data_IF_363817355327
#
_entry.id   IF_363817355327
#
_cell.length_a   1.000
_cell.length_b   1.000
_cell.length_c   1.000
_cell.angle_alpha   90.00
_cell.angle_beta   90.00
_cell.angle_gamma   90.00
#
_symmetry.space_group_name_H-M   'P 1'
#
loop_
_entity.id
_entity.type
_entity.pdbx_description
1 polymer ?
#
# COMPACT_ATOMS: atom_id res chain seq x y z
N UNK A 1 -32.35 19.46 -18.38
CA UNK A 1 -32.85 19.26 -17.23
C UNK A 1 -34.59 19.20 -17.35
N UNK A 2 -35.42 18.29 -17.27
CA UNK A 2 -36.83 18.24 -16.79
C UNK A 2 -36.59 18.92 -15.74
N UNK A 3 -36.85 20.27 -15.13
CA UNK A 3 -37.48 20.81 -13.99
C UNK A 3 -38.81 20.46 -14.28
N UNK A 4 -39.31 19.82 -13.61
CA UNK A 4 -40.45 19.99 -12.73
C UNK A 4 -40.52 21.15 -11.96
N UNK A 5 -40.68 22.30 -12.13
CA UNK A 5 -40.97 23.66 -11.34
C UNK A 5 -41.45 22.72 -10.12
N UNK A 6 -40.32 22.55 -9.24
CA UNK A 6 -40.46 22.39 -7.93
C UNK A 6 -41.69 22.82 -7.20
N UNK A 7 -42.91 22.91 -6.98
CA UNK A 7 -43.55 23.92 -6.37
C UNK A 7 -43.00 24.14 -4.95
N UNK A 8 -42.12 25.39 -5.37
CA UNK A 8 -41.35 26.20 -4.68
C UNK A 8 -42.23 26.17 -3.52
N UNK A 9 -41.84 25.48 -2.10
CA UNK A 9 -42.26 26.10 -0.63
C UNK A 9 -42.44 27.71 -1.15
N UNK A 10 -44.14 28.30 -0.75
CA UNK A 10 -44.71 29.42 -1.01
C UNK A 10 -43.85 30.72 -1.25
N UNK A 11 -44.47 31.51 -1.75
CA UNK A 11 -43.32 32.59 -2.10
C UNK A 11 -42.81 33.56 -1.62
N UNK A 12 -41.81 33.78 -0.87
CA UNK A 12 -41.34 35.35 -0.36
C UNK A 12 -41.32 36.01 -1.40
N UNK A 13 -42.81 36.91 -0.99
CA UNK A 13 -43.28 38.13 -1.32
C UNK A 13 -42.10 39.35 -1.97
N UNK A 14 -41.75 39.45 -3.23
CA UNK A 14 -41.53 40.60 -3.98
C UNK A 14 -40.57 40.36 -5.25
N UNK A 15 -40.32 39.60 -5.79
CA UNK A 15 -39.53 39.63 -7.08
C UNK A 15 -40.31 38.65 -8.40
N UNK A 16 -40.87 39.68 -9.26
CA UNK A 16 -41.33 39.37 -10.25
C UNK A 16 -40.84 38.43 -11.66
N UNK A 17 -40.67 37.25 -11.44
CA UNK A 17 -39.83 36.57 -12.48
C UNK A 17 -40.46 36.41 -13.42
N UNK A 18 -39.41 36.59 -14.42
CA UNK A 18 -39.97 36.87 -15.90
C UNK A 18 -40.74 35.86 -16.56
N UNK A 19 -41.87 36.33 -16.90
CA UNK A 19 -42.84 34.97 -17.47
C UNK A 19 -42.71 34.35 -19.01
N UNK A 20 -41.68 33.57 -18.79
CA UNK A 20 -41.23 32.74 -20.32
C UNK A 20 -42.56 32.20 -21.12
N UNK A 21 -43.08 33.31 -22.48
CA UNK A 21 -43.63 33.12 -23.27
C UNK A 21 -43.36 31.55 -24.34
N UNK A 22 -44.51 31.23 -24.40
CA UNK A 22 -44.47 30.01 -25.48
C UNK A 22 -44.27 30.33 -27.12
N UNK A 23 -44.10 29.37 -28.16
CA UNK A 23 -44.01 29.98 -29.67
C UNK A 23 -46.03 30.45 -30.00
N UNK A 24 -46.72 29.86 -28.90
CA UNK A 24 -47.89 30.15 -28.88
C UNK A 24 -48.58 31.30 -28.58
N UNK A 25 -47.61 32.42 -27.94
CA UNK A 25 -47.87 33.34 -26.93
C UNK A 25 -48.48 32.99 -25.87
N UNK A 26 -48.82 32.14 -25.66
CA UNK A 26 -49.71 31.51 -24.25
C UNK A 26 -47.93 31.66 -23.13
N UNK A 27 -48.73 31.88 -21.81
CA UNK A 27 -47.86 31.54 -21.12
C UNK A 27 -47.87 30.02 -20.59
N UNK A 28 -46.54 29.61 -19.88
CA UNK A 28 -46.29 27.97 -19.88
C UNK A 28 -46.56 28.31 -18.14
N UNK A 29 -47.61 27.31 -17.84
CA UNK A 29 -47.71 27.24 -16.15
C UNK A 29 -46.82 25.94 -15.63
N UNK A 30 -47.41 25.55 -14.60
CA UNK A 30 -46.75 24.56 -13.96
C UNK A 30 -47.76 23.04 -14.25
N UNK A 31 -48.73 23.20 -14.68
CA UNK A 31 -49.79 22.17 -14.89
C UNK A 31 -49.57 21.99 -16.37
N UNK A 32 -49.02 22.75 -17.17
CA UNK A 32 -48.66 22.64 -18.42
C UNK A 32 -47.75 21.18 -18.97
N UNK A 33 -48.19 20.30 -19.88
CA UNK A 33 -46.93 19.58 -20.51
C UNK A 33 -45.68 20.29 -21.60
N UNK A 34 -45.17 20.47 -20.60
CA UNK A 34 -43.98 21.99 -21.36
C UNK A 34 -42.65 20.89 -20.91
N UNK A 35 -41.69 21.22 -22.34
CA UNK A 35 -40.19 20.90 -22.26
C UNK A 35 -39.70 22.55 -21.78
N UNK A 36 -38.44 22.72 -21.11
CA UNK A 36 -37.38 23.77 -21.50
C UNK A 36 -36.47 23.33 -22.19
N UNK A 37 -36.24 24.73 -23.41
CA UNK A 37 -35.26 24.19 -24.22
C UNK A 37 -33.67 24.88 -23.66
N UNK A 38 -32.67 23.32 -23.71
CA UNK A 38 -31.28 23.27 -23.14
C UNK A 38 -30.88 24.60 -23.36
N UNK A 39 -30.87 25.05 -24.99
CA UNK A 39 -30.27 26.40 -25.53
C UNK A 39 -30.57 27.62 -25.05
N UNK A 40 -32.22 28.00 -25.02
CA UNK A 40 -32.34 29.51 -25.02
C UNK A 40 -33.23 29.35 -23.33
N UNK A 41 -33.49 28.40 -22.90
CA UNK A 41 -33.87 28.40 -21.33
C UNK A 41 -35.75 28.76 -21.25
N UNK A 42 -35.91 29.04 -22.70
CA UNK A 42 -37.24 29.07 -22.74
C UNK A 42 -38.44 27.89 -22.61
N UNK A 43 -39.74 28.48 -22.13
CA UNK A 43 -40.48 26.65 -22.13
C UNK A 43 -41.19 26.88 -23.09
N UNK A 44 -41.89 25.52 -23.58
CA UNK A 44 -42.86 25.10 -24.67
C UNK A 44 -43.33 24.08 -24.56
N UNK A 45 -44.78 24.63 -24.54
CA UNK A 45 -45.37 23.12 -24.37
C UNK A 45 -45.52 22.25 -25.64
N UNK A 46 -45.66 20.54 -25.11
CA UNK A 46 -44.97 19.49 -25.85
C UNK A 46 -45.87 19.79 -27.33
N UNK A 47 -47.09 20.41 -27.15
CA UNK A 47 -48.12 20.53 -28.61
C UNK A 47 -47.63 21.75 -29.92
N UNK A 48 -46.86 23.02 -28.88
CA UNK A 48 -46.47 23.92 -29.93
C UNK A 48 -45.32 23.82 -30.36
N UNK A 49 -44.75 22.56 -30.29
CA UNK A 49 -43.13 22.22 -30.42
C UNK A 49 -43.62 20.61 -31.60
N UNK A 50 -45.06 20.13 -31.99
CA UNK A 50 -44.87 18.87 -32.34
C UNK A 50 -44.45 17.66 -31.33
N UNK A 51 -44.06 17.89 -30.12
CA UNK A 51 -43.60 16.15 -29.22
C UNK A 51 -44.81 15.91 -29.15
N UNK A 52 -44.51 14.43 -29.52
CA UNK A 52 -45.44 13.46 -29.03
C UNK A 52 -45.92 13.22 -27.46
N UNK A 53 -47.35 12.75 -27.02
CA UNK A 53 -47.21 12.63 -25.45
C UNK A 53 -45.93 11.45 -25.32
N UNK A 54 -46.22 10.44 -25.82
CA UNK A 54 -45.06 9.26 -25.85
C UNK A 54 -43.81 9.55 -25.73
N UNK A 55 -43.35 10.70 -26.52
CA UNK A 55 -41.87 11.04 -26.40
C UNK A 55 -41.97 11.90 -25.09
N UNK A 56 -42.84 12.54 -24.55
CA UNK A 56 -42.26 13.88 -23.69
C UNK A 56 -42.36 12.57 -22.44
N UNK A 57 -42.67 11.29 -22.41
CA UNK A 57 -42.96 10.50 -21.21
C UNK A 57 -41.76 10.03 -21.50
N UNK A 58 -40.63 9.40 -22.49
CA UNK A 58 -40.06 9.03 -23.30
C UNK A 58 -38.66 10.03 -22.11
N UNK A 59 -38.81 11.37 -22.43
CA UNK A 59 -37.81 12.38 -21.63
C UNK A 59 -37.89 12.85 -20.18
N UNK A 60 -39.38 12.31 -19.75
CA UNK A 60 -39.45 12.57 -18.50
C UNK A 60 -38.83 11.20 -17.70
N UNK A 61 -39.19 9.89 -18.31
CA UNK A 61 -38.27 8.52 -17.56
C UNK A 61 -36.91 9.16 -17.67
N UNK A 62 -36.61 9.31 -19.10
CA UNK A 62 -34.98 10.23 -18.84
C UNK A 62 -34.47 10.60 -17.88
N UNK A 63 -35.11 11.63 -17.73
CA UNK A 63 -34.89 12.69 -16.32
C UNK A 63 -34.91 12.23 -15.07
N UNK A 64 -35.86 11.30 -14.64
CA UNK A 64 -35.96 10.30 -13.96
C UNK A 64 -34.56 9.94 -13.12
N UNK A 65 -34.58 9.00 -14.61
CA UNK A 65 -33.23 8.13 -14.24
C UNK A 65 -32.01 8.72 -14.30
N UNK A 66 -31.80 10.01 -14.14
CA UNK A 66 -30.87 11.02 -14.32
C UNK A 66 -30.18 10.77 -16.07
N UNK A 67 -30.78 10.16 -17.19
CA UNK A 67 -29.96 9.75 -17.87
C UNK A 67 -30.51 11.13 -19.04
N UNK A 68 -29.36 11.87 -18.81
CA UNK A 68 -29.64 13.47 -19.93
C UNK A 68 -29.76 12.85 -21.17
N UNK A 69 -31.59 13.41 -21.62
CA UNK A 69 -31.88 13.74 -22.61
C UNK A 69 -31.76 15.41 -22.53
N UNK A 70 -30.67 16.29 -23.60
CA UNK A 70 -31.12 17.32 -23.96
C UNK A 70 -32.24 17.17 -25.22
N UNK A 71 -33.05 18.53 -24.78
CA UNK A 71 -34.20 18.45 -25.86
C UNK A 71 -33.72 20.48 -26.55
N UNK A 72 -33.84 20.19 -27.66
CA UNK A 72 -33.99 21.97 -28.29
C UNK A 72 -35.05 22.10 -28.86
N UNK A 73 -35.34 23.56 -28.89
CA UNK A 73 -36.75 23.76 -29.74
C UNK A 73 -36.08 23.95 -31.05
N UNK A 74 -37.47 23.88 -31.70
CA UNK A 74 -37.35 24.08 -33.58
C UNK A 74 -36.28 24.90 -33.75
N UNK A 75 -36.38 26.59 -33.09
CA UNK A 75 -35.95 27.95 -33.66
C UNK A 75 -34.44 27.30 -33.14
N UNK A 76 -33.86 26.79 -32.26
CA UNK A 76 -32.79 26.48 -31.95
C UNK A 76 -31.97 25.49 -32.58
N UNK A 77 -32.69 24.35 -32.90
CA UNK A 77 -31.99 23.26 -33.95
C UNK A 77 -31.99 23.76 -35.48
N UNK A 78 -32.80 25.23 -36.22
CA UNK A 78 -32.89 25.07 -37.43
C UNK A 78 -31.91 26.31 -37.37
N UNK A 79 -31.38 27.15 -36.52
CA UNK A 79 -30.97 28.62 -36.79
C UNK A 79 -29.22 28.44 -36.87
N UNK A 80 -29.04 27.11 -36.82
CA UNK A 80 -27.59 26.39 -37.44
C UNK A 80 -26.58 27.30 -36.46
N UNK A 81 -26.78 28.25 -35.35
CA UNK A 81 -25.64 28.55 -34.48
C UNK A 81 -25.36 27.42 -33.42
N UNK A 82 -24.99 26.10 -33.74
CA UNK A 82 -24.25 25.47 -33.16
C UNK A 82 -23.14 25.89 -33.05
N UNK A 83 -22.48 26.87 -32.88
CA UNK A 83 -21.74 27.95 -31.71
C UNK A 83 -22.47 28.61 -30.23
N UNK A 84 -23.77 28.36 -30.59
CA UNK A 84 -24.09 28.64 -29.03
C UNK A 84 -24.70 27.65 -28.57
N UNK A 85 -25.28 26.21 -29.26
CA UNK A 85 -25.39 25.45 -28.23
C UNK A 85 -24.70 24.53 -27.90
N UNK A 86 -23.24 23.92 -28.65
CA UNK A 86 -22.36 23.22 -28.63
C UNK A 86 -21.67 23.75 -27.22
N UNK A 87 -21.35 24.87 -26.75
CA UNK A 87 -20.43 25.55 -25.68
C UNK A 87 -21.13 24.68 -24.12
N UNK A 88 -22.66 25.10 -24.26
CA UNK A 88 -22.95 24.43 -22.84
C UNK A 88 -23.22 22.49 -22.95
N UNK A 89 -23.41 22.30 -24.35
CA UNK A 89 -23.37 20.95 -24.35
C UNK A 89 -21.75 20.12 -23.84
N UNK A 90 -20.84 21.17 -24.69
CA UNK A 90 -19.46 20.74 -24.55
C UNK A 90 -19.30 20.77 -22.98
N UNK A 91 -19.76 21.92 -22.16
CA UNK A 91 -19.66 22.42 -20.50
C UNK A 91 -19.64 21.38 -20.01
N UNK A 92 -21.09 20.68 -20.25
CA UNK A 92 -22.06 20.00 -19.85
C UNK A 92 -20.99 18.25 -19.65
N UNK A 93 -20.48 17.81 -20.97
CA UNK A 93 -19.92 16.88 -21.06
C UNK A 93 -18.42 16.72 -20.15
N UNK A 94 -17.79 18.25 -19.97
CA UNK A 94 -16.72 18.18 -19.59
C UNK A 94 -16.89 18.35 -18.20
N UNK A 95 -17.72 18.60 -17.57
CA UNK A 95 -17.88 18.59 -16.23
C UNK A 95 -18.38 17.17 -15.67
N UNK A 96 -19.01 16.28 -16.32
CA UNK A 96 -19.43 14.80 -16.51
C UNK A 96 -18.09 13.93 -16.19
N UNK A 97 -17.01 14.34 -17.22
CA UNK A 97 -15.58 13.57 -17.29
C UNK A 97 -14.65 14.09 -16.16
N UNK A 98 -14.85 15.40 -16.07
CA UNK A 98 -14.02 15.54 -14.29
C UNK A 98 -14.70 15.18 -13.10
N UNK A 99 -16.30 14.64 -13.20
CA UNK A 99 -16.71 13.92 -12.23
C UNK A 99 -16.18 12.67 -11.95
N UNK A 100 -16.08 12.01 -13.11
CA UNK A 100 -16.00 10.65 -13.84
C UNK A 100 -14.32 10.12 -12.91
N UNK A 101 -13.69 11.01 -13.70
CA UNK A 101 -12.28 11.13 -13.26
C UNK A 101 -11.91 11.19 -11.71
N UNK A 102 -12.38 11.79 -11.41
CA UNK A 102 -12.90 12.16 -9.65
C UNK A 102 -12.99 11.15 -9.06
N UNK A 103 -14.21 10.32 -9.17
CA UNK A 103 -14.47 9.26 -8.78
C UNK A 103 -13.84 7.88 -9.19
N UNK A 104 -12.99 7.93 -10.18
CA UNK A 104 -12.10 6.86 -10.52
C UNK A 104 -10.93 7.51 -9.42
N UNK A 105 -10.49 8.22 -9.31
CA UNK A 105 -9.46 8.47 -8.69
C UNK A 105 -9.88 8.26 -7.20
N UNK A 106 -10.83 8.30 -6.59
CA UNK A 106 -11.84 7.94 -5.35
C UNK A 106 -11.42 6.13 -5.20
N UNK A 107 -12.07 6.33 -6.29
CA UNK A 107 -11.83 4.22 -6.49
C UNK A 107 -10.59 3.49 -6.10
N UNK A 108 -10.11 4.12 -7.20
CA UNK A 108 -8.33 4.30 -7.49
C UNK A 108 -7.53 3.89 -5.76
N UNK A 109 -7.71 5.13 -4.69
CA UNK A 109 -7.05 5.10 -3.69
C UNK A 109 -7.77 4.25 -2.29
N UNK A 110 -9.53 4.00 -3.14
CA UNK A 110 -9.72 2.92 -1.63
C UNK A 110 -9.27 1.80 -1.79
N UNK A 111 -9.35 1.38 -3.35
CA UNK A 111 -8.71 0.01 -3.93
C UNK A 111 -7.25 -0.73 -3.14
N UNK A 112 -6.29 0.90 -3.29
CA UNK A 112 -5.05 0.74 -3.13
C UNK A 112 -4.84 0.51 -1.73
N UNK A 113 -6.16 1.22 -0.72
CA UNK A 113 -6.32 0.85 0.38
C UNK A 113 -6.68 -0.28 1.25
N UNK A 114 -7.42 -0.79 0.38
CA UNK A 114 -7.85 -2.25 0.41
C UNK A 114 -6.83 -3.23 0.12
N UNK A 115 -6.04 -3.40 -0.69
CA UNK A 115 -4.75 -4.26 -0.76
C UNK A 115 -4.20 -4.43 0.18
N UNK A 116 -3.63 -2.87 0.80
CA UNK A 116 -2.41 -3.22 1.91
C UNK A 116 -3.55 -3.32 2.81
N UNK A 117 -4.71 -3.17 3.11
CA UNK A 117 -5.41 -3.79 4.40
C UNK A 117 -5.48 -5.22 4.46
N UNK A 118 -5.28 -5.79 3.13
CA UNK A 118 -5.43 -7.07 2.72
C UNK A 118 -4.22 -7.90 3.18
N UNK A 119 -3.13 -7.00 2.62
CA UNK A 119 -1.82 -7.58 3.17
C UNK A 119 -1.23 -7.47 4.70
N UNK A 120 -1.82 -6.89 5.42
CA UNK A 120 -1.79 -6.91 6.46
C UNK A 120 -2.30 -7.70 7.57
N UNK A 121 -3.67 -7.79 7.22
CA UNK A 121 -4.28 -9.21 7.44
C UNK A 121 -3.74 -10.55 7.46
N UNK A 122 -3.12 -10.57 5.93
CA UNK A 122 -2.74 -12.02 5.91
C UNK A 122 -1.20 -12.20 6.32
N UNK A 123 -0.29 -11.10 6.40
CA UNK A 123 0.66 -10.89 8.23
C UNK A 123 0.81 -11.67 9.03
N UNK A 124 -0.64 -10.77 9.62
CA UNK A 124 -1.39 -11.60 10.84
C UNK A 124 -1.74 -12.72 10.87
N UNK A 125 -1.95 -13.25 9.92
CA UNK A 125 -2.86 -15.01 10.21
C UNK A 125 -1.26 -15.43 9.83
N UNK A 126 -0.77 -15.21 8.84
CA UNK A 126 0.75 -16.24 8.92
C UNK A 126 1.59 -16.16 10.05
N UNK A 127 1.62 -14.66 10.83
CA UNK A 127 2.35 -14.54 12.23
C UNK A 127 1.85 -15.86 12.93
N UNK A 128 0.29 -15.83 13.66
CA UNK A 128 -0.59 -16.69 14.17
C UNK A 128 -0.05 -18.25 13.55
N UNK A 129 -0.30 -18.27 12.47
CA UNK A 129 -0.35 -19.87 12.21
C UNK A 129 0.98 -20.09 12.51
N UNK A 130 2.56 -19.51 12.62
CA UNK A 130 3.77 -19.27 13.36
C UNK A 130 4.03 -19.19 14.43
N UNK A 131 3.03 -18.80 15.05
CA UNK A 131 3.28 -18.25 16.63
C UNK A 131 3.96 -19.20 17.47
N UNK A 132 3.29 -20.65 17.24
CA UNK A 132 3.81 -21.63 18.00
C UNK A 132 4.71 -22.82 17.36
N UNK A 133 5.50 -21.72 16.30
CA UNK A 133 6.62 -22.81 15.45
C UNK A 133 8.34 -22.22 15.90
N UNK A 134 8.61 -23.02 16.00
CA UNK A 134 10.23 -22.94 15.99
C UNK A 134 10.79 -23.15 14.69
N UNK A 135 12.32 -22.28 14.36
CA UNK A 135 13.27 -23.38 13.77
C UNK A 135 14.64 -23.61 14.19
N UNK A 136 14.83 -24.61 13.78
CA UNK A 136 16.41 -25.21 14.37
C UNK A 136 17.77 -25.03 12.84
N UNK A 137 18.86 -25.02 12.82
CA UNK A 137 19.39 -24.81 12.10
C UNK A 137 20.98 -25.66 12.92
N UNK A 138 21.50 -26.22 11.56
CA UNK A 138 22.68 -26.97 11.83
C UNK A 138 22.46 -27.97 13.02
N UNK A 139 21.25 -28.64 12.88
CA UNK A 139 20.66 -29.63 13.28
C UNK A 139 20.55 -31.07 12.13
N UNK A 140 21.94 -32.17 12.97
CA UNK A 140 22.19 -33.03 11.58
C UNK A 140 20.78 -34.12 11.47
N UNK A 141 20.51 -34.76 10.60
CA UNK A 141 19.62 -35.91 10.56
C UNK A 141 20.59 -37.14 11.10
N UNK A 142 19.61 -38.22 11.61
CA UNK A 142 20.35 -38.66 12.58
C UNK A 142 19.75 -40.34 11.54
N UNK A 143 20.51 -41.19 10.53
CA UNK A 143 19.97 -41.92 10.11
C UNK A 143 19.35 -43.16 10.95
N UNK A 144 18.14 -43.32 10.47
CA UNK A 144 17.35 -44.35 11.13
C UNK A 144 16.51 -43.80 12.65
N UNK A 145 16.32 -42.66 12.45
CA UNK A 145 15.95 -41.68 13.50
C UNK A 145 14.76 -40.90 13.06
N UNK A 146 13.66 -41.37 13.83
CA UNK A 146 12.81 -39.72 13.04
C UNK A 146 13.05 -38.52 13.90
N UNK A 147 13.17 -37.27 12.82
CA UNK A 147 13.38 -35.96 13.40
C UNK A 147 12.71 -35.53 15.04
N UNK A 148 11.47 -36.44 15.08
CA UNK A 148 10.64 -35.87 16.74
C UNK A 148 11.53 -36.14 17.55
N UNK A 149 12.20 -37.56 17.62
CA UNK A 149 12.76 -38.33 18.38
C UNK A 149 14.25 -37.38 18.65
N UNK A 150 14.60 -37.33 17.56
CA UNK A 150 16.16 -36.11 17.33
C UNK A 150 16.02 -34.69 18.06
N UNK A 151 14.95 -34.11 18.18
CA UNK A 151 14.11 -33.08 18.35
C UNK A 151 14.19 -33.23 20.77
N UNK A 152 13.01 -34.31 20.48
CA UNK A 152 12.92 -34.32 21.84
C UNK A 152 13.90 -34.76 22.65
N UNK A 153 15.43 -35.50 22.36
CA UNK A 153 16.66 -35.70 22.96
C UNK A 153 17.64 -34.86 22.90
N UNK A 154 17.14 -34.23 21.88
CA UNK A 154 18.29 -33.14 21.69
C UNK A 154 17.53 -31.44 22.87
N UNK A 155 16.35 -31.38 22.68
CA UNK A 155 15.84 -30.41 24.18
C UNK A 155 15.90 -30.71 25.22
N UNK A 156 15.81 -32.26 25.80
CA UNK A 156 15.71 -33.03 27.19
C UNK A 156 17.83 -33.05 27.53
N UNK A 157 18.11 -33.58 26.56
CA UNK A 157 20.07 -33.55 27.27
C UNK A 157 20.36 -32.01 27.50
N UNK A 158 20.16 -31.08 26.22
CA UNK A 158 21.08 -30.20 26.15
C UNK A 158 20.73 -28.66 26.51
N UNK A 159 19.11 -28.88 25.98
CA UNK A 159 18.19 -27.11 27.16
C UNK A 159 17.84 -27.81 28.67
N UNK A 160 17.64 -28.98 29.03
CA UNK A 160 17.19 -29.19 30.30
C UNK A 160 15.62 -28.80 30.54
N UNK A 161 14.92 -28.47 29.26
CA UNK A 161 13.53 -28.37 29.06
C UNK A 161 12.78 -29.62 29.09
N UNK A 162 12.17 -30.45 30.37
CA UNK A 162 11.16 -31.27 30.24
C UNK A 162 10.14 -31.18 29.04
N UNK A 163 10.08 -31.78 28.01
CA UNK A 163 8.77 -31.73 27.12
C UNK A 163 7.82 -32.89 27.13
N UNK A 164 6.83 -33.35 26.81
CA UNK A 164 6.11 -34.47 26.51
C UNK A 164 6.20 -34.33 24.82
N UNK A 165 6.26 -35.85 24.54
CA UNK A 165 6.55 -35.73 22.74
C UNK A 165 4.94 -35.38 21.99
N UNK A 166 3.88 -35.48 23.02
CA UNK A 166 2.91 -35.31 22.93
C UNK A 166 2.31 -33.82 22.34
N UNK A 167 3.40 -33.01 23.16
CA UNK A 167 3.53 -31.41 22.98
C UNK A 167 3.96 -31.10 21.32
N UNK A 168 5.02 -31.98 21.00
CA UNK A 168 5.50 -31.91 19.43
C UNK A 168 4.37 -32.06 18.32
N UNK A 169 3.20 -31.32 17.75
CA UNK A 169 2.03 -31.34 16.80
C UNK A 169 3.19 -32.29 15.42
N UNK A 170 4.13 -31.45 15.17
CA UNK A 170 4.91 -32.12 13.71
C UNK A 170 6.23 -31.26 13.85
N UNK A 171 6.95 -32.55 12.91
CA UNK A 171 8.29 -31.35 12.45
C UNK A 171 8.73 -32.19 11.10
N UNK A 172 9.25 -30.86 10.26
CA UNK A 172 9.35 -31.13 9.17
C UNK A 172 10.70 -30.83 8.48
N UNK A 173 11.47 -31.13 7.59
CA UNK A 173 12.74 -30.30 6.64
C UNK A 173 12.42 -29.42 5.60
N UNK A 174 12.92 -28.50 5.59
CA UNK A 174 13.12 -27.28 4.61
C UNK A 174 13.90 -27.81 3.08
N UNK A 175 13.12 -28.42 1.93
CA UNK A 175 14.02 -28.46 1.10
C UNK A 175 14.68 -27.58 0.21
N UNK A 176 16.22 -27.76 0.60
CA UNK A 176 17.30 -26.50 0.10
C UNK A 176 17.27 -26.98 -1.20
N UNK A 177 17.08 -25.92 -2.13
CA UNK A 177 16.28 -25.91 -3.95
C UNK A 177 18.34 -25.93 -3.89
N UNK A 178 19.46 -26.28 -3.78
CA UNK A 178 20.00 -25.99 -4.00
C UNK A 178 21.01 -27.72 -4.14
N UNK A 179 21.37 -28.32 -5.27
CA UNK A 179 22.12 -29.52 -5.24
C UNK A 179 23.20 -29.45 -5.07
N UNK A 180 23.81 -27.86 -4.65
CA UNK A 180 25.43 -27.55 -4.58
C UNK A 180 26.27 -27.51 -3.57
N UNK A 181 26.58 -29.03 -2.92
CA UNK A 181 28.04 -28.89 -2.33
C UNK A 181 28.51 -28.33 -1.11
N UNK A 182 27.06 -27.99 -0.68
CA UNK A 182 27.04 -27.11 0.64
C UNK A 182 26.85 -28.41 1.92
N UNK A 183 27.90 -29.03 2.60
CA UNK A 183 27.78 -29.84 3.68
C UNK A 183 26.96 -29.62 4.90
N UNK A 184 25.78 -29.14 4.74
CA UNK A 184 24.80 -27.97 5.87
C UNK A 184 23.92 -28.64 5.90
N UNK A 185 23.20 -29.31 6.73
CA UNK A 185 22.22 -30.04 7.04
C UNK A 185 21.09 -29.21 6.97
N UNK A 186 19.56 -29.51 6.55
CA UNK A 186 18.49 -28.94 5.94
C UNK A 186 17.89 -28.25 7.35
N UNK A 187 17.49 -26.67 7.20
CA UNK A 187 16.34 -26.08 8.10
C UNK A 187 15.57 -26.79 8.93
N UNK A 188 15.46 -27.25 9.91
CA UNK A 188 14.46 -27.73 10.70
C UNK A 188 13.00 -27.10 11.23
N UNK A 189 11.84 -26.86 10.88
CA UNK A 189 10.58 -26.62 11.85
C UNK A 189 10.19 -27.62 12.54
N UNK A 190 10.01 -26.89 13.39
CA UNK A 190 9.25 -27.72 14.42
C UNK A 190 7.95 -27.10 14.97
N UNK A 191 6.61 -27.29 14.91
CA UNK A 191 5.27 -27.01 15.37
C UNK A 191 5.26 -27.67 17.11
N UNK A 192 4.54 -26.78 17.78
CA UNK A 192 4.14 -27.34 18.94
C UNK A 192 2.65 -27.03 19.32
N UNK A 193 2.27 -27.78 19.57
CA UNK A 193 0.67 -27.89 20.17
C UNK A 193 0.52 -26.43 20.89
N UNK A 194 1.46 -26.50 22.58
CA UNK A 194 1.42 -25.31 23.37
C UNK A 194 2.50 -24.12 23.30
N UNK A 195 2.22 -23.14 23.47
CA UNK A 195 2.96 -21.90 23.31
C UNK A 195 3.78 -21.44 24.38
N UNK A 196 3.84 -22.28 25.60
CA UNK A 196 4.39 -22.46 26.83
C UNK A 196 5.77 -22.95 26.33
N UNK A 197 5.83 -24.51 26.10
CA UNK A 197 6.65 -25.17 25.38
C UNK A 197 7.45 -24.47 24.80
N UNK A 198 7.19 -23.68 23.62
CA UNK A 198 8.33 -23.16 22.51
C UNK A 198 8.90 -21.82 23.33
N UNK A 199 8.20 -21.31 24.20
CA UNK A 199 8.41 -19.86 25.01
C UNK A 199 9.56 -20.62 26.08
N UNK A 200 9.82 -21.44 26.83
CA UNK A 200 10.47 -22.27 27.80
C UNK A 200 11.90 -22.68 26.84
N UNK A 201 11.85 -23.43 25.86
CA UNK A 201 12.72 -23.77 24.64
C UNK A 201 13.57 -22.59 24.40
N UNK A 202 12.70 -21.19 23.41
CA UNK A 202 13.45 -20.31 23.33
C UNK A 202 14.18 -19.71 24.30
N UNK A 203 13.41 -19.72 25.42
CA UNK A 203 14.37 -19.10 26.63
C UNK A 203 16.01 -19.48 27.14
N UNK A 204 15.60 -20.89 26.92
CA UNK A 204 16.80 -21.59 27.04
C UNK A 204 17.92 -21.93 26.08
N UNK A 205 17.40 -21.15 24.79
CA UNK A 205 18.58 -21.96 23.55
C UNK A 205 19.94 -20.88 23.87
N UNK A 206 19.64 -19.96 23.88
CA UNK A 206 21.15 -19.02 24.45
C UNK A 206 22.25 -19.97 25.44
N UNK A 207 21.87 -20.97 26.08
CA UNK A 207 22.49 -21.55 26.66
C UNK A 207 23.32 -22.89 25.67
N UNK A 208 22.94 -23.11 25.29
CA UNK A 208 23.60 -24.20 24.02
C UNK A 208 25.34 -23.96 23.84
N UNK A 209 25.15 -22.18 23.56
CA UNK A 209 26.35 -22.05 23.14
C UNK A 209 27.36 -22.40 24.78
N UNK A 210 27.12 -22.89 25.55
CA UNK A 210 27.94 -23.23 26.60
C UNK A 210 28.22 -24.66 27.04
N UNK A 211 27.29 -25.22 26.27
CA UNK A 211 27.88 -26.75 25.90
C UNK A 211 29.23 -27.76 25.39
N UNK A 212 29.51 -28.36 26.69
CA UNK A 212 30.87 -29.07 26.11
C UNK A 212 30.94 -29.49 24.75
N UNK A 213 29.70 -30.11 24.14
CA UNK A 213 29.75 -30.74 22.68
C UNK A 213 30.07 -29.75 21.58
N UNK A 214 30.99 -29.42 20.55
CA UNK A 214 31.33 -28.99 19.70
C UNK A 214 29.99 -28.82 18.62
N UNK A 215 29.43 -30.08 18.48
CA UNK A 215 28.13 -30.10 17.82
C UNK A 215 26.93 -29.58 18.00
N UNK A 216 26.87 -29.52 19.30
CA UNK A 216 25.54 -28.71 19.83
C UNK A 216 25.58 -27.32 19.74
N UNK A 217 27.20 -26.76 20.17
CA UNK A 217 27.69 -25.57 19.87
C UNK A 217 26.92 -24.60 18.73
N UNK A 218 26.83 -25.26 17.69
CA UNK A 218 26.96 -24.95 16.64
C UNK A 218 25.55 -24.77 16.01
N UNK A 219 24.44 -25.63 17.11
CA UNK A 219 23.53 -25.41 16.43
C UNK A 219 22.76 -24.17 16.85
N UNK A 220 21.55 -23.76 16.45
CA UNK A 220 20.87 -22.13 16.35
C UNK A 220 19.57 -22.96 16.46
N UNK A 221 18.71 -22.14 17.61
CA UNK A 221 17.69 -22.19 17.41
C UNK A 221 16.97 -20.52 17.72
N UNK A 222 15.69 -20.33 17.06
CA UNK A 222 14.96 -19.23 16.77
C UNK A 222 13.35 -19.49 16.38
N UNK A 223 12.83 -18.05 16.48
CA UNK A 223 11.52 -18.02 16.03
C UNK A 223 11.38 -18.14 15.00
N UNK A 224 9.96 -19.31 14.49
CA UNK A 224 9.90 -19.12 13.17
C UNK A 224 9.42 -17.99 12.64
N UNK A 225 9.81 -16.89 12.18
CA UNK A 225 9.12 -15.53 11.66
C UNK A 225 8.85 -15.49 10.06
N UNK A 226 7.92 -14.98 9.76
CA UNK A 226 7.26 -14.66 9.26
C UNK A 226 8.52 -13.69 7.94
N UNK A 227 8.34 -13.89 6.17
CA UNK A 227 8.94 -13.93 5.35
C UNK A 227 9.10 -12.26 5.68
N UNK A 228 8.22 -11.65 6.32
CA UNK A 228 8.23 -9.94 6.17
C UNK A 228 9.20 -9.93 7.75
N UNK A 229 8.96 -10.14 8.59
CA UNK A 229 9.62 -10.61 9.94
C UNK A 229 11.27 -10.92 9.34
N UNK A 230 11.34 -11.57 8.83
CA UNK A 230 12.42 -12.42 8.49
C UNK A 230 13.45 -11.02 7.76
N UNK A 231 13.09 -10.23 6.97
CA UNK A 231 13.34 -9.09 6.59
C UNK A 231 14.02 -8.07 7.01
N UNK A 232 13.43 -7.90 8.37
CA UNK A 232 13.31 -6.32 8.83
C UNK A 232 13.89 -6.88 9.94
N UNK A 233 13.84 -8.35 10.15
CA UNK A 233 15.00 -8.98 11.64
C UNK A 233 16.77 -9.05 10.45
N UNK A 234 16.58 -9.51 9.21
CA UNK A 234 17.88 -8.89 8.48
C UNK A 234 18.31 -7.70 8.58
N UNK A 235 17.29 -6.69 7.88
CA UNK A 235 17.81 -5.38 8.00
C UNK A 235 18.51 -4.56 9.16
N UNK A 236 17.65 -5.12 10.33
CA UNK A 236 18.15 -4.31 11.53
C UNK A 236 19.54 -5.29 12.11
N UNK A 237 19.65 -6.35 11.77
CA UNK A 237 21.36 -6.73 12.15
C UNK A 237 22.03 -5.89 11.19
N UNK A 238 21.93 -5.47 9.67
CA UNK A 238 22.78 -4.95 9.23
C UNK A 238 23.04 -3.48 9.75
N UNK A 239 21.91 -3.15 9.95
CA UNK A 239 21.93 -1.53 10.52
C UNK A 239 23.07 -1.50 12.09
N UNK A 240 22.87 -2.64 12.83
CA UNK A 240 23.75 -2.87 14.02
C UNK A 240 25.14 -2.97 13.17
N UNK A 241 25.21 -3.98 13.01
CA UNK A 241 26.84 -4.10 12.04
C UNK A 241 27.54 -2.80 11.95
N UNK A 242 26.62 -2.40 10.80
CA UNK A 242 27.17 -0.73 10.49
C UNK A 242 27.63 -0.20 11.68
N UNK A 243 26.53 0.21 12.67
CA UNK A 243 26.70 1.37 13.79
C UNK A 243 28.01 0.49 14.82
N UNK A 244 28.29 -0.51 15.00
CA UNK A 244 29.41 -1.23 15.36
C UNK A 244 30.68 -1.12 14.96
N UNK A 245 30.76 -0.89 13.39
CA UNK A 245 32.00 -0.81 12.77
C UNK A 245 31.98 0.94 12.69
N UNK A 246 31.54 1.69 12.16
CA UNK A 246 31.69 2.79 12.66
C UNK A 246 31.95 3.36 14.33
N UNK A 247 31.49 2.99 15.57
CA UNK A 247 31.98 3.08 16.38
C UNK A 247 33.73 2.79 16.83
N UNK A 248 33.75 1.51 16.43
CA UNK A 248 35.23 1.03 16.04
C UNK A 248 36.53 1.71 15.58
N UNK A 249 35.61 2.57 14.38
CA UNK A 249 36.73 3.32 13.13
C UNK A 249 36.90 4.55 14.20
N UNK A 250 35.56 5.03 14.98
CA UNK A 250 35.86 6.12 15.99
C UNK A 250 36.89 6.24 16.71
N UNK A 251 36.89 5.31 17.74
CA UNK A 251 37.95 4.86 18.38
C UNK A 251 39.18 4.30 17.98
N UNK A 252 39.70 3.71 17.08
CA UNK A 252 40.86 3.70 16.53
C UNK A 252 41.83 4.91 16.05
N UNK A 253 40.47 6.09 15.59
CA UNK A 253 41.09 7.41 15.18
C UNK A 253 41.64 7.89 16.29
N UNK A 254 40.80 7.83 17.31
CA UNK A 254 40.86 8.98 18.69
C UNK A 254 42.41 8.21 19.37
N UNK A 255 42.53 7.11 19.23
CA UNK A 255 43.73 6.47 20.08
C UNK A 255 45.42 6.95 18.84
N UNK A 256 45.46 7.06 17.79
CA UNK A 256 46.57 7.61 17.15
C UNK A 256 46.73 9.27 17.72
N UNK A 257 45.57 9.89 17.85
CA UNK A 257 46.22 11.32 17.97
C UNK A 257 46.76 11.53 19.43
N UNK A 258 46.68 10.31 20.66
CA UNK A 258 47.60 11.01 21.60
C UNK A 258 48.42 10.47 21.97
N UNK A 259 49.15 9.39 20.49
CA UNK A 259 50.94 9.35 20.51
C UNK A 259 51.68 10.55 19.90
N UNK A 260 50.89 11.83 19.53
CA UNK A 260 51.51 12.74 18.38
C UNK A 260 51.73 14.06 19.83
N UNK A 261 50.90 14.17 20.53
CA UNK A 261 51.55 15.47 21.87
C UNK A 261 52.08 14.73 22.31
N UNK A 262 53.70 14.40 22.07
CA UNK A 262 54.92 14.62 22.95
C UNK A 262 54.86 16.13 22.82
N UNK A 263 55.00 16.57 23.64
CA UNK A 263 55.72 18.20 23.37
C UNK A 263 56.97 18.10 22.69
N UNK A 264 57.36 18.10 21.17
CA UNK A 264 58.83 18.36 20.70
C UNK A 264 58.84 19.59 21.07
N UNK A 265 60.08 20.06 22.06
CA UNK A 265 60.27 21.10 22.77
C UNK A 265 61.46 21.66 21.58
N UNK A 266 61.33 21.35 20.10
CA UNK A 266 62.78 21.87 19.82
C UNK A 266 62.45 22.81 18.23
N UNK A 267 62.71 24.20 17.92
CA UNK A 267 62.81 24.89 17.01
C UNK A 267 61.52 25.40 16.50
N UNK A 268 61.76 26.83 16.25
CA UNK A 268 61.72 27.56 15.16
C UNK A 268 61.90 27.10 13.81
N UNK A 269 61.11 27.38 13.01
CA UNK A 269 61.03 28.12 11.53
C UNK A 269 59.90 28.77 11.19
N UNK A 270 59.79 29.97 10.55
CA UNK A 270 58.95 30.38 9.65
C UNK A 270 58.42 29.39 8.60
N UNK A 271 57.11 29.64 7.99
CA UNK A 271 56.75 30.63 6.63
C UNK A 271 55.24 30.06 6.15
N UNK A 272 54.53 31.08 6.58
CA UNK A 272 53.37 31.25 5.36
C UNK A 272 53.33 30.35 4.55
N UNK A 273 51.62 29.16 4.33
CA UNK A 273 50.78 29.26 3.10
C UNK A 273 49.40 29.35 3.34
N UNK A 274 48.71 30.74 2.86
CA UNK A 274 47.21 30.35 3.20
C UNK A 274 46.67 29.48 1.45
N UNK A 275 46.08 28.35 1.91
CA UNK A 275 45.00 27.79 0.97
C UNK A 275 43.54 27.48 1.28
N UNK A 276 42.60 28.72 1.11
CA UNK A 276 41.24 28.42 1.05
C UNK A 276 40.93 27.53 -0.20
N UNK A 277 40.21 26.52 0.31
CA UNK A 277 39.25 26.14 -0.46
C UNK A 277 37.83 25.40 0.33
N UNK A 278 36.79 26.55 -0.08
CA UNK A 278 35.50 26.43 0.25
C UNK A 278 34.82 25.23 -1.20
N UNK A 279 34.39 24.30 -0.21
CA UNK A 279 33.19 23.43 -1.32
C UNK A 279 32.30 22.80 -0.50
N UNK A 280 30.93 24.20 -0.74
CA UNK A 280 29.61 23.59 -0.50
C UNK A 280 29.04 23.55 -1.62
N UNK A 281 28.77 22.65 -2.08
CA UNK A 281 27.76 22.14 -2.60
C UNK A 281 27.04 21.30 -3.57
N UNK A 282 26.21 20.72 -2.62
CA UNK A 282 24.64 19.55 -2.84
C UNK A 282 24.16 19.08 -2.01
N UNK A 283 23.20 19.63 -1.86
CA UNK A 283 21.39 19.78 -1.15
C UNK A 283 20.60 20.11 -2.37
N UNK A 284 20.27 19.07 -3.16
CA UNK A 284 18.71 19.36 -3.51
C UNK A 284 18.66 18.03 -4.60
N UNK A 285 17.88 16.70 -4.16
CA UNK A 285 18.12 15.53 -4.83
C UNK A 285 16.88 15.05 -4.05
N UNK A 286 16.10 15.32 -3.55
CA UNK A 286 14.91 14.91 -2.28
C UNK A 286 13.41 14.54 -2.95
N UNK A 287 13.14 15.15 -4.24
CA UNK A 287 11.62 15.29 -4.22
C UNK A 287 11.64 13.98 -5.90
N UNK A 288 12.30 13.73 -6.32
CA UNK A 288 11.86 12.47 -7.79
C UNK A 288 12.23 11.15 -7.30
N UNK A 289 12.44 10.72 -5.95
CA UNK A 289 12.57 9.37 -5.09
C UNK A 289 10.92 8.73 -4.88
N UNK A 290 9.89 9.87 -4.97
CA UNK A 290 8.67 9.27 -5.11
C UNK A 290 7.71 8.61 -5.62
N UNK A 291 8.02 8.95 -6.98
CA UNK A 291 7.42 8.29 -8.51
C UNK A 291 7.76 6.93 -8.89
N UNK A 292 9.21 7.17 -8.61
CA UNK A 292 9.77 5.78 -8.88
C UNK A 292 9.53 4.55 -8.22
N UNK A 293 9.24 4.56 -6.49
CA UNK A 293 9.10 3.48 -6.15
C UNK A 293 7.59 3.09 -6.25
N UNK A 294 6.26 3.53 -6.75
CA UNK A 294 4.89 3.43 -6.83
C UNK A 294 5.68 2.25 -8.74
N UNK A 295 6.54 2.43 -9.58
CA UNK A 295 6.25 1.32 -10.90
C UNK A 295 7.14 0.46 -10.44
N UNK A 296 8.50 0.47 -9.50
CA UNK A 296 9.05 -0.44 -8.88
C UNK A 296 7.86 -1.90 -8.02
N UNK A 297 7.23 -1.41 -7.31
CA UNK A 297 6.23 -2.17 -6.14
C UNK A 297 5.45 -3.06 -7.41
N UNK A 298 4.34 -2.77 -7.92
CA UNK A 298 4.16 -3.32 -9.21
C UNK A 298 4.71 -4.25 -10.30
N UNK A 299 6.17 -4.20 -10.96
CA UNK A 299 6.61 -5.14 -11.04
C UNK A 299 7.07 -6.02 -10.51
N UNK A 300 7.17 -5.97 -9.31
CA UNK A 300 7.54 -6.87 -8.42
C UNK A 300 6.14 -8.16 -8.08
N UNK A 301 5.07 -7.62 -7.89
CA UNK A 301 3.95 -8.69 -7.70
C UNK A 301 3.83 -9.20 -9.13
N UNK A 302 3.86 -9.16 -10.30
CA UNK A 302 3.96 -10.06 -11.84
C UNK A 302 4.85 -10.88 -11.46
N UNK A 303 5.99 -10.63 -11.02
CA UNK A 303 7.12 -11.67 -10.81
C UNK A 303 6.79 -13.10 -9.93
N UNK A 304 5.99 -13.33 -9.14
CA UNK A 304 5.31 -14.24 -7.80
C UNK A 304 4.14 -14.90 -8.16
N UNK A 305 3.51 -14.09 -9.21
CA UNK A 305 2.40 -14.77 -9.39
C UNK A 305 2.23 -16.58 -10.61
N UNK A 306 3.77 -16.36 -11.50
CA UNK A 306 3.90 -17.10 -11.94
C UNK A 306 5.04 -18.00 -11.56
N UNK A 307 5.20 -18.95 -10.15
CA UNK A 307 5.87 -19.51 -9.66
C UNK A 307 5.14 -21.03 -8.57
N UNK A 308 4.35 -20.53 -9.03
CA UNK A 308 3.13 -22.12 -8.18
C UNK A 308 2.14 -22.47 -8.95
#
# INVERSE_FOLDING_TARGET
MYKRRKTQDSPKSGESQPQTLCSCQAIVTDNDNALQCDACDAWFHIGCVNVSPTAYTAYQTLAEQQQFSNWFCPKCLIDKNVGRVAPRCLQTLSDRIDKTEHHLTTLTNKHDQLVDRLDELNENLEREKRRKNIIVKNLSPVEGTNDKDVVFRFVQNHLGVKIDPSSIDSVWRFKTSSATNNNRPPLLGIAFNDLSVRSSILAKAPTIKNSSDALVKIVYIGKHLTKKQSLQAFEARQRRNRSQEEQQQSTTSSVVRKHNNRPNQNSNVRRDNINNNNNSNNNNNTNNNILNNTQQKTKRYHRLSNRY
#
